data_IF_395804515615
#
_entry.id   IF_395804515615
#
_cell.length_a   1.000
_cell.length_b   1.000
_cell.length_c   1.000
_cell.angle_alpha   90.00
_cell.angle_beta   90.00
_cell.angle_gamma   90.00
#
_symmetry.space_group_name_H-M   'P 1'
#
loop_
_entity.id
_entity.type
_entity.pdbx_description
1 polymer ?
#
# COMPACT_ATOMS: atom_id res chain seq x y z
N UNK A 1 10.69 -6.90 11.30
CA UNK A 1 9.60 -7.70 10.89
C UNK A 1 8.99 -7.45 9.40
N UNK A 2 8.97 -8.10 8.45
CA UNK A 2 8.62 -7.85 6.96
C UNK A 2 6.94 -7.84 6.92
N UNK A 3 6.07 -7.11 6.85
CA UNK A 3 4.38 -7.39 6.67
C UNK A 3 4.17 -6.83 4.93
N UNK A 4 3.57 -8.08 4.25
CA UNK A 4 3.19 -7.39 3.22
C UNK A 4 1.16 -6.84 3.35
N UNK A 5 1.03 -5.56 3.08
CA UNK A 5 -0.32 -5.63 3.23
C UNK A 5 -1.19 -5.31 1.52
N UNK A 6 -1.53 -6.04 1.59
CA UNK A 6 -2.55 -5.93 -0.03
C UNK A 6 -4.13 -5.64 0.13
N UNK A 7 -4.28 -4.41 -0.46
CA UNK A 7 -5.32 -3.80 -0.46
C UNK A 7 -6.67 -3.90 -1.98
N UNK A 8 -7.65 -4.31 -1.64
CA UNK A 8 -7.83 -4.83 -3.26
C UNK A 8 -9.27 -3.75 -3.38
N UNK A 9 -9.35 -2.43 -3.91
CA UNK A 9 -10.47 -1.26 -3.77
C UNK A 9 -11.63 -1.94 -4.49
N UNK A 10 -12.81 -1.24 -3.69
CA UNK A 10 -14.49 -1.49 -4.49
C UNK A 10 -14.33 -0.95 -6.13
N UNK A 11 -15.72 -2.24 -6.33
CA UNK A 11 -15.54 -1.35 -7.72
C UNK A 11 -15.77 0.17 -8.12
N UNK A 12 -16.66 0.72 -6.79
CA UNK A 12 -17.30 2.32 -7.22
C UNK A 12 -16.04 2.93 -6.42
N UNK A 13 -14.60 2.81 -5.90
CA UNK A 13 -13.78 3.67 -4.91
C UNK A 13 -13.23 4.91 -6.10
N UNK A 14 -13.39 4.85 -6.81
CA UNK A 14 -13.09 6.00 -7.59
C UNK A 14 -12.81 7.24 -6.82
N UNK A 15 -14.48 7.66 -6.34
CA UNK A 15 -14.54 8.86 -5.76
C UNK A 15 -13.45 8.67 -4.41
N UNK A 16 -13.84 7.95 -3.62
CA UNK A 16 -13.07 7.78 -2.73
C UNK A 16 -11.81 8.20 -2.98
N UNK A 17 -11.37 7.56 -3.41
CA UNK A 17 -9.53 7.15 -3.86
C UNK A 17 -8.69 8.72 -4.31
N UNK A 18 -9.72 9.22 -5.19
CA UNK A 18 -9.43 10.77 -5.14
C UNK A 18 -9.69 11.92 -4.22
N UNK A 19 -10.98 11.84 -3.40
CA UNK A 19 -10.96 12.12 -1.95
C UNK A 19 -10.09 12.59 -1.25
N UNK A 20 -9.56 11.22 -0.94
CA UNK A 20 -8.15 11.41 -0.02
C UNK A 20 -6.81 10.89 -0.28
N UNK A 21 -6.60 10.91 -1.34
CA UNK A 21 -5.13 11.13 -2.03
C UNK A 21 -4.44 11.78 -1.27
N UNK A 22 -4.13 12.79 -1.07
CA UNK A 22 -3.72 13.58 -0.14
C UNK A 22 -3.63 13.36 1.03
N UNK A 23 -4.45 12.56 1.76
CA UNK A 23 -4.73 12.61 3.35
C UNK A 23 -3.37 11.35 3.54
N UNK A 24 -3.85 10.26 2.33
CA UNK A 24 -3.11 9.15 2.08
C UNK A 24 -1.72 8.92 1.89
N UNK A 25 -1.66 10.31 1.13
CA UNK A 25 0.00 10.23 0.87
C UNK A 25 0.83 11.29 2.00
N UNK A 26 -0.11 12.04 2.94
CA UNK A 26 0.92 12.33 3.85
C UNK A 26 0.76 11.08 5.10
N UNK A 27 -0.42 10.39 5.06
CA UNK A 27 0.27 9.69 6.23
C UNK A 27 1.48 8.53 5.80
N UNK A 28 1.43 7.91 4.47
CA UNK A 28 2.90 7.45 4.33
C UNK A 28 3.84 8.06 4.35
N UNK A 29 3.81 9.55 4.22
CA UNK A 29 5.03 10.60 4.10
C UNK A 29 5.25 9.97 5.77
N UNK A 30 4.72 9.97 6.82
CA UNK A 30 4.94 10.26 8.19
C UNK A 30 5.52 8.75 8.83
N UNK A 31 5.35 8.09 7.71
CA UNK A 31 5.79 6.74 7.95
C UNK A 31 6.77 6.26 7.29
N UNK A 32 7.23 6.82 6.15
CA UNK A 32 8.98 6.61 5.65
C UNK A 32 10.41 5.66 6.24
N UNK A 33 10.04 5.83 7.10
CA UNK A 33 11.12 4.79 8.08
C UNK A 33 11.12 3.52 8.31
N UNK A 34 9.72 3.15 7.89
CA UNK A 34 9.14 1.58 8.30
C UNK A 34 8.94 1.54 6.34
N UNK A 35 8.10 2.10 5.73
CA UNK A 35 7.73 1.98 3.99
C UNK A 35 8.97 1.37 3.51
N UNK A 36 9.03 -0.04 3.17
CA UNK A 36 9.70 -0.65 2.51
C UNK A 36 9.62 -0.01 1.17
N UNK A 37 8.77 0.25 0.65
CA UNK A 37 8.01 -0.23 -0.71
C UNK A 37 6.25 -0.05 -0.95
N UNK A 38 5.82 0.89 -1.66
CA UNK A 38 4.41 1.03 -1.42
C UNK A 38 4.11 1.19 -2.82
N UNK A 39 2.97 1.14 -4.09
CA UNK A 39 1.93 1.48 -4.51
C UNK A 39 0.86 1.47 -5.06
N UNK A 40 0.10 1.92 -5.72
CA UNK A 40 -0.90 1.31 -6.47
C UNK A 40 -1.27 0.42 -6.93
N UNK A 41 -2.15 -0.81 -6.87
CA UNK A 41 -2.24 -1.66 -7.89
C UNK A 41 -2.74 -1.55 -9.11
N UNK A 42 -2.79 -1.75 -10.26
CA UNK A 42 -2.92 -1.15 -11.51
C UNK A 42 -3.50 -2.51 -12.30
N UNK A 43 -4.70 -1.80 -12.83
CA UNK A 43 -5.64 -3.10 -14.18
C UNK A 43 -4.56 -2.64 -15.28
N UNK A 44 -4.65 -4.05 -16.02
CA UNK A 44 -3.69 -4.03 -17.01
C UNK A 44 -3.62 -3.26 -17.97
N UNK A 45 -4.73 -1.99 -18.05
CA UNK A 45 -4.45 -0.90 -19.21
C UNK A 45 -3.11 -0.06 -18.09
N UNK A 46 -2.41 -0.16 -16.93
CA UNK A 46 -1.48 0.98 -16.66
C UNK A 46 -2.02 1.96 -16.06
N UNK A 47 -3.13 2.21 -15.81
CA UNK A 47 -3.42 3.24 -15.12
C UNK A 47 -4.82 3.42 -14.35
N UNK A 48 -5.30 2.24 -14.32
CA UNK A 48 -6.80 2.13 -13.34
C UNK A 48 -6.40 1.94 -12.45
N UNK A 49 -6.69 2.83 -11.00
CA UNK A 49 -5.87 2.12 -9.94
C UNK A 49 -7.19 1.05 -9.69
N UNK A 50 -6.93 0.02 -9.30
CA UNK A 50 -7.53 -1.45 -8.57
C UNK A 50 -7.31 -1.72 -7.02
N UNK A 51 -6.56 -0.97 -6.46
CA UNK A 51 -5.75 -1.41 -4.94
C UNK A 51 -4.41 -0.45 -4.52
N UNK A 52 -4.08 -1.13 -3.40
CA UNK A 52 -3.05 -0.22 -3.28
C UNK A 52 -1.96 -1.97 -2.35
N UNK A 53 -0.83 -1.39 -2.28
CA UNK A 53 0.03 -2.55 -1.76
C UNK A 53 1.13 -1.83 -0.82
N UNK A 54 1.65 -2.27 0.28
CA UNK A 54 2.52 -2.08 1.29
C UNK A 54 3.72 -3.28 1.45
N UNK A 55 4.75 -2.85 1.68
CA UNK A 55 5.67 -3.61 2.11
C UNK A 55 6.14 -2.90 3.55
N UNK A 56 6.13 -3.36 4.63
CA UNK A 56 7.00 -2.44 5.72
C UNK A 56 7.26 -3.37 6.60
N UNK A 57 8.55 -2.61 7.35
CA UNK A 57 9.09 -3.33 8.17
C UNK A 57 8.48 -2.80 10.15
N UNK A 58 8.30 -3.65 10.15
CA UNK A 58 7.59 -3.36 11.37
C UNK A 58 7.69 -4.39 13.02
N UNK A 59 7.43 -4.06 13.82
CA UNK A 59 7.83 -5.04 15.50
C UNK A 59 7.19 -6.49 15.08
N UNK A 60 5.50 -5.81 14.72
CA UNK A 60 4.34 -7.08 15.57
C UNK A 60 3.75 -6.86 14.80
N UNK A 61 2.36 -8.28 14.36
CA UNK A 61 1.44 -8.09 13.39
C UNK A 61 0.31 -6.82 14.01
N UNK A 62 0.51 -6.83 15.32
CA UNK A 62 -0.45 -6.02 16.01
C UNK A 62 -0.48 -3.86 15.34
N UNK A 63 1.35 -4.13 15.24
CA UNK A 63 1.56 -2.74 14.61
C UNK A 63 1.26 -2.70 13.33
N UNK A 64 1.20 -3.56 12.09
CA UNK A 64 1.04 -3.93 10.88
C UNK A 64 -0.88 -3.51 10.50
N UNK A 65 -1.43 -4.40 11.72
CA UNK A 65 -3.17 -3.91 11.51
C UNK A 65 -3.28 -2.86 11.71
N UNK A 66 -2.85 -2.03 13.50
CA UNK A 66 -2.73 -0.40 13.43
C UNK A 66 -2.47 -0.02 12.45
N UNK A 67 -1.13 0.17 12.10
CA UNK A 67 -1.09 0.99 10.24
C UNK A 67 -2.43 0.39 9.51
N UNK A 68 -2.57 -0.56 8.77
CA UNK A 68 -3.54 -0.58 7.78
C UNK A 68 -4.75 0.11 8.61
N UNK A 69 -5.45 0.06 9.98
CA UNK A 69 -6.36 0.49 9.69
C UNK A 69 -6.77 2.11 10.11
N UNK A 70 -5.20 2.49 10.51
CA UNK A 70 -5.10 4.00 10.72
C UNK A 70 -5.33 4.89 9.02
N UNK A 71 -4.64 3.99 7.70
CA UNK A 71 -4.13 4.33 6.45
C UNK A 71 -5.39 4.73 6.56
N UNK A 72 -5.74 6.35 5.73
CA UNK A 72 -6.60 6.81 5.42
C UNK A 72 -7.59 6.45 4.25
N UNK A 73 -7.23 5.51 2.71
CA UNK A 73 -7.98 4.99 2.25
C UNK A 73 -8.52 3.60 2.64
N UNK A 74 -8.15 3.11 3.89
CA UNK A 74 -8.89 2.17 4.63
C UNK A 74 -10.07 2.87 5.68
N UNK A 75 -9.48 3.77 6.24
CA UNK A 75 -10.68 4.69 7.40
C UNK A 75 -11.45 4.95 6.74
N UNK A 76 -11.64 5.65 5.10
CA UNK A 76 -12.52 6.12 3.94
C UNK A 76 -13.38 5.09 3.61
N UNK A 77 -13.18 3.84 3.67
CA UNK A 77 -14.12 2.63 3.04
C UNK A 77 -13.68 2.17 1.60
N UNK A 78 -12.32 2.32 1.10
CA UNK A 78 -11.90 2.28 -0.26
C UNK A 78 -12.32 1.20 -0.59
N UNK A 79 -11.53 -0.26 0.63
CA UNK A 79 -11.07 -1.69 0.47
C UNK A 79 -12.48 -1.98 0.29
N UNK A 80 -12.82 -3.20 -0.50
CA UNK A 80 -13.69 -4.59 -0.28
C UNK A 80 -12.66 -5.61 0.20
N UNK A 81 -11.45 -5.68 0.31
CA UNK A 81 -10.36 -6.57 1.24
C UNK A 81 -9.22 -5.84 1.44
N UNK A 82 -8.95 -6.55 2.55
CA UNK A 82 -7.37 -5.58 3.41
C UNK A 82 -6.78 -7.37 3.54
N UNK A 83 -5.74 -7.58 3.35
CA UNK A 83 -5.14 -8.95 3.60
C UNK A 83 -3.61 -8.65 4.00
N UNK A 84 -3.01 -8.77 5.52
CA UNK A 84 -1.95 -8.42 6.19
C UNK A 84 -1.52 -10.37 5.84
N UNK A 85 -0.21 -9.71 5.70
CA UNK A 85 0.90 -11.73 5.32
C UNK A 85 2.22 -11.03 5.96
N UNK A 86 2.57 -11.88 6.86
CA UNK A 86 4.03 -11.69 7.54
C UNK A 86 4.74 -12.59 6.34
N UNK A 87 5.64 -11.77 5.46
CA UNK A 87 6.46 -12.31 4.96
C UNK A 87 8.08 -12.08 5.03
N UNK A 88 8.93 -13.13 4.39
CA UNK A 88 10.51 -13.59 4.89
C UNK A 88 11.07 -12.63 3.61
N UNK A 89 12.26 -11.51 3.82
CA UNK A 89 13.18 -11.39 2.93
C UNK A 89 14.02 -12.50 2.47
N UNK A 90 13.88 -12.88 1.03
CA UNK A 90 14.18 -14.35 0.72
C UNK A 90 15.29 -13.57 -0.29
N UNK A 91 14.82 -13.05 -1.49
CA UNK A 91 15.62 -12.40 -2.29
C UNK A 91 16.00 -11.21 -2.05
N UNK A 92 16.85 -10.39 -2.53
CA UNK A 92 17.10 -9.14 -1.82
C UNK A 92 17.67 -8.08 -3.18
N UNK A 93 16.95 -7.66 -3.78
CA UNK A 93 18.31 -6.77 -4.99
C UNK A 93 17.58 -5.48 -5.58
N UNK A 94 16.90 -4.53 -4.90
CA UNK A 94 17.04 -3.08 -4.88
C UNK A 94 17.02 -2.14 -6.40
N UNK A 95 18.33 -2.93 -6.29
CA UNK A 95 19.20 -2.35 -7.73
C UNK A 95 17.94 -2.77 -9.09
N UNK A 96 17.43 -3.45 -8.88
CA UNK A 96 16.54 -3.95 -10.05
C UNK A 96 15.05 -3.56 -10.22
N UNK A 97 14.59 -2.48 -9.17
CA UNK A 97 13.38 -1.69 -9.53
C UNK A 97 13.49 -1.12 -10.18
N UNK A 98 12.03 -0.09 -10.31
CA UNK A 98 11.83 0.59 -12.05
C UNK A 98 12.91 1.81 -11.75
N UNK A 99 13.03 2.40 -12.33
CA UNK A 99 13.80 4.02 -12.55
C UNK A 99 13.19 4.97 -11.88
N UNK A 100 11.25 4.76 -12.53
CA UNK A 100 10.14 5.82 -12.19
C UNK A 100 9.37 4.99 -11.43
N UNK A 101 8.45 5.83 -11.06
CA UNK A 101 7.05 5.22 -10.54
C UNK A 101 6.14 4.83 -11.55
N UNK A 102 6.24 4.81 -12.78
CA UNK A 102 5.52 4.40 -13.69
C UNK A 102 6.21 3.20 -14.30
N UNK A 103 7.53 2.41 -13.71
CA UNK A 103 8.02 1.42 -14.29
C UNK A 103 8.74 1.34 -15.42
N UNK A 104 9.40 2.41 -15.67
CA UNK A 104 10.72 2.79 -16.77
C UNK A 104 11.99 2.62 -16.05
#
# INVERSE_FOLDING_TARGET
MLYLIYCEDRPDGAAIRAATREAHFAYLARHQDVLVLGGALLAEDGTTRIGSSFVLNLPSRAVAEEFSRNEPFTSAGLFKEVRIRRMRRGQWNPDAAPATAEGS
#
